data_IF_585623059404
#
_entry.id   IF_585623059404
#
_cell.length_a   1.000
_cell.length_b   1.000
_cell.length_c   1.000
_cell.angle_alpha   90.00
_cell.angle_beta   90.00
_cell.angle_gamma   90.00
#
_symmetry.space_group_name_H-M   'P 1'
#
loop_
_entity.id
_entity.type
_entity.pdbx_description
1 polymer ?
#
# COMPACT_ATOMS: atom_id res chain seq x y z
N UNK A 1 72.83 19.20 -3.76
CA UNK A 1 72.70 20.88 -4.02
C UNK A 1 72.48 20.97 -5.39
N UNK A 2 71.45 21.59 -5.17
CA UNK A 2 71.06 22.56 -6.42
C UNK A 2 69.49 23.58 -6.54
N UNK A 3 68.77 24.69 -5.72
CA UNK A 3 67.99 25.54 -6.18
C UNK A 3 67.59 25.92 -7.78
N UNK A 4 66.22 25.40 -8.43
CA UNK A 4 65.70 27.02 -9.17
C UNK A 4 64.47 27.30 -9.01
N UNK A 5 64.33 28.21 -8.82
CA UNK A 5 62.71 28.70 -8.81
C UNK A 5 62.31 29.56 -10.32
N UNK A 6 60.78 29.27 -10.60
CA UNK A 6 60.09 30.26 -11.29
C UNK A 6 59.05 29.47 -11.99
N UNK A 7 57.74 29.11 -12.41
CA UNK A 7 57.13 30.51 -12.26
C UNK A 7 55.78 30.12 -13.15
N UNK A 8 55.06 30.88 -12.30
CA UNK A 8 53.29 31.16 -12.99
C UNK A 8 52.66 30.90 -14.04
N UNK A 9 52.03 30.34 -14.71
CA UNK A 9 50.40 30.98 -15.28
C UNK A 9 49.13 29.91 -15.08
N UNK A 10 48.70 30.36 -13.95
CA UNK A 10 47.04 30.95 -14.68
C UNK A 10 46.04 30.16 -14.78
N UNK A 11 44.86 30.16 -14.35
CA UNK A 11 43.87 29.90 -14.80
C UNK A 11 43.00 28.55 -14.77
N UNK A 12 42.06 28.52 -13.75
CA UNK A 12 40.87 28.42 -13.75
C UNK A 12 40.18 28.67 -12.22
N UNK A 13 39.12 29.58 -12.36
CA UNK A 13 38.66 29.82 -11.19
C UNK A 13 37.06 29.27 -11.49
N UNK A 14 36.38 28.95 -10.14
CA UNK A 14 35.11 28.95 -9.57
C UNK A 14 35.16 27.40 -9.00
N UNK A 15 34.36 26.47 -8.42
CA UNK A 15 34.26 28.12 -6.98
C UNK A 15 33.87 26.81 -5.48
N UNK A 16 34.58 27.06 -4.79
CA UNK A 16 34.39 26.78 -3.22
C UNK A 16 34.05 27.76 -2.26
N UNK A 17 33.22 28.32 -2.24
CA UNK A 17 32.57 29.30 -1.13
C UNK A 17 31.03 29.50 -1.06
N UNK A 18 30.73 28.30 0.16
CA UNK A 18 29.21 28.34 0.51
C UNK A 18 29.06 27.35 1.67
N UNK A 19 30.52 27.36 2.61
CA UNK A 19 29.79 27.25 4.08
C UNK A 19 29.10 28.64 4.65
N UNK A 20 27.94 28.92 4.41
CA UNK A 20 27.40 29.46 5.15
C UNK A 20 25.96 28.71 6.16
N UNK A 21 26.11 28.70 7.55
CA UNK A 21 25.51 28.53 7.98
C UNK A 21 24.30 28.09 8.11
N UNK A 22 23.67 27.07 8.43
CA UNK A 22 22.14 26.38 8.51
C UNK A 22 21.60 26.17 7.21
N UNK A 23 21.81 24.60 6.99
CA UNK A 23 21.75 23.80 6.01
C UNK A 23 22.21 22.24 6.08
N UNK A 24 22.42 21.91 7.51
CA UNK A 24 22.44 20.37 7.96
C UNK A 24 21.40 19.88 7.84
N UNK A 25 19.71 20.51 8.07
CA UNK A 25 18.86 19.38 7.99
C UNK A 25 18.04 19.26 7.41
N UNK A 26 18.36 19.13 5.62
CA UNK A 26 17.72 18.97 4.37
C UNK A 26 18.20 17.48 4.15
N UNK A 27 19.79 16.83 4.37
CA UNK A 27 19.99 15.74 3.78
C UNK A 27 19.20 14.79 4.62
N UNK A 28 18.79 14.51 5.81
CA UNK A 28 18.26 13.93 6.45
C UNK A 28 16.31 13.92 6.25
N UNK A 29 15.42 14.47 5.78
CA UNK A 29 14.45 14.84 6.00
C UNK A 29 13.87 14.27 4.48
N UNK A 30 14.71 13.62 3.47
CA UNK A 30 13.94 12.89 2.53
C UNK A 30 14.27 11.50 2.19
N UNK A 31 13.99 10.97 3.34
CA UNK A 31 14.11 9.78 3.38
C UNK A 31 12.83 9.60 4.32
N UNK A 32 11.54 10.29 4.20
CA UNK A 32 10.34 10.14 4.85
C UNK A 32 9.50 9.17 3.29
N UNK A 33 10.19 8.11 3.14
CA UNK A 33 9.01 7.02 2.00
C UNK A 33 8.19 6.94 2.79
N UNK A 34 7.23 7.33 3.12
CA UNK A 34 5.81 6.97 3.78
C UNK A 34 5.49 5.30 3.01
N UNK A 35 6.33 4.05 3.43
CA UNK A 35 5.71 3.16 3.46
C UNK A 35 4.46 3.21 4.50
N UNK A 36 3.40 3.51 3.65
CA UNK A 36 1.77 2.83 4.12
C UNK A 36 2.39 1.83 4.65
N UNK A 37 2.06 1.19 5.89
CA UNK A 37 2.22 -0.10 5.83
C UNK A 37 1.16 -0.97 4.99
N UNK A 38 1.54 -1.48 4.53
CA UNK A 38 1.10 -2.06 3.36
C UNK A 38 0.84 -3.40 4.33
N UNK A 39 -0.58 -3.23 5.13
CA UNK A 39 -0.91 -4.60 5.67
C UNK A 39 -0.64 -5.61 5.01
N UNK A 40 0.10 -6.23 5.10
CA UNK A 40 0.84 -7.52 4.39
C UNK A 40 -0.93 -8.50 4.73
N UNK A 41 -1.38 -8.79 3.72
CA UNK A 41 -2.55 -9.68 4.05
C UNK A 41 -2.15 -11.00 4.67
N UNK A 42 -2.59 -11.74 5.80
CA UNK A 42 -1.89 -12.60 6.44
C UNK A 42 -1.74 -13.47 5.68
N UNK A 43 -2.14 -14.18 4.10
CA UNK A 43 -2.42 -14.89 3.27
C UNK A 43 -1.67 -13.80 1.79
N UNK A 44 -0.16 -14.31 1.89
CA UNK A 44 0.49 -13.66 1.00
C UNK A 44 -0.28 -14.39 -0.62
N UNK A 45 -0.54 -14.84 -0.51
CA UNK A 45 -1.11 -15.40 -2.08
C UNK A 45 -1.99 -14.81 -2.99
N UNK A 46 -3.09 -13.76 -1.97
CA UNK A 46 -3.96 -12.95 -2.84
C UNK A 46 -3.77 -11.97 -3.28
N UNK A 47 -2.13 -11.53 -2.79
CA UNK A 47 -1.81 -9.98 -4.02
C UNK A 47 -1.83 -9.86 -5.24
N UNK A 48 -1.97 -11.34 -6.25
CA UNK A 48 -1.95 -11.89 -7.42
C UNK A 48 -2.98 -11.24 -8.54
N UNK A 49 -3.75 -10.91 -8.14
CA UNK A 49 -5.28 -10.46 -9.35
C UNK A 49 -5.89 -8.89 -9.05
N UNK A 50 -6.27 -8.93 -9.59
CA UNK A 50 -6.93 -7.07 -9.77
C UNK A 50 -8.35 -7.66 -9.52
N UNK A 51 -8.26 -8.35 -9.50
CA UNK A 51 -9.85 -9.16 -9.05
C UNK A 51 -10.51 -9.15 -7.64
N UNK A 52 -9.65 -8.81 -6.70
CA UNK A 52 -10.08 -8.20 -5.53
C UNK A 52 -10.88 -6.90 -5.23
N UNK A 53 -11.60 -6.41 -6.55
CA UNK A 53 -11.99 -5.13 -6.25
C UNK A 53 -13.25 -5.18 -5.04
N UNK A 54 -14.39 -6.30 -5.31
CA UNK A 54 -15.37 -6.63 -4.24
C UNK A 54 -14.99 -7.30 -2.84
N UNK A 55 -14.42 -8.48 -2.96
CA UNK A 55 -14.14 -9.11 -1.91
C UNK A 55 -12.57 -9.07 -1.35
N UNK A 56 -12.19 -9.24 -0.30
CA UNK A 56 -10.91 -9.36 0.70
C UNK A 56 -10.83 -10.04 1.90
N UNK A 57 -10.05 -10.69 2.50
CA UNK A 57 -10.23 -11.42 3.42
C UNK A 57 -10.49 -10.19 4.80
N UNK A 58 -11.26 -10.05 5.87
CA UNK A 58 -11.82 -8.83 6.92
C UNK A 58 -12.64 -8.23 6.04
N UNK A 59 -13.07 -8.36 4.53
CA UNK A 59 -14.08 -7.02 4.12
C UNK A 59 -15.51 -7.06 4.92
N UNK A 60 -16.21 -6.60 5.12
CA UNK A 60 -17.58 -6.32 5.23
C UNK A 60 -17.96 -6.75 4.12
N UNK A 61 -18.97 -7.85 3.88
CA UNK A 61 -19.96 -7.63 2.38
C UNK A 61 -21.59 -8.46 3.01
N UNK A 62 -22.53 -7.37 2.41
CA UNK A 62 -24.03 -7.54 2.64
C UNK A 62 -24.56 -8.30 2.04
N UNK A 63 -25.11 -9.09 2.49
CA UNK A 63 -26.25 -10.22 1.18
C UNK A 63 -27.49 -9.21 1.31
N UNK A 64 -27.64 -9.67 -0.10
CA UNK A 64 -28.98 -8.73 -0.64
C UNK A 64 -30.38 -9.18 0.34
N UNK A 65 -31.03 -8.13 0.29
CA UNK A 65 -32.51 -8.89 0.95
C UNK A 65 -33.31 -9.93 0.21
N UNK A 66 -33.35 -9.86 -0.54
CA UNK A 66 -33.98 -11.08 -1.68
C UNK A 66 -33.37 -12.34 -0.71
N UNK A 67 -32.24 -12.65 -0.69
CA UNK A 67 -31.90 -13.53 -0.51
C UNK A 67 -31.86 -14.15 0.96
N UNK A 68 -32.25 -13.08 2.29
CA UNK A 68 -32.50 -13.32 3.51
C UNK A 68 -33.43 -12.28 4.06
N UNK A 69 -34.84 -12.89 3.98
CA UNK A 69 -35.99 -11.98 4.06
C UNK A 69 -36.07 -12.19 5.34
N UNK A 70 -36.48 -10.78 6.05
CA UNK A 70 -36.75 -11.41 7.07
C UNK A 70 -35.86 -10.44 8.30
N UNK A 71 -34.30 -10.44 7.72
CA UNK A 71 -33.15 -9.87 8.34
C UNK A 71 -32.90 -8.65 8.21
N UNK A 72 -32.33 -8.18 9.28
CA UNK A 72 -31.97 -6.35 8.69
C UNK A 72 -30.78 -6.33 8.11
N UNK A 73 -30.32 -5.01 7.51
CA UNK A 73 -28.65 -4.91 7.49
C UNK A 73 -27.83 -5.21 7.68
N UNK A 74 -28.33 -5.05 9.12
CA UNK A 74 -26.91 -5.99 10.37
C UNK A 74 -26.31 -7.43 10.27
N UNK A 75 -27.58 -7.70 10.33
CA UNK A 75 -27.51 -9.28 10.31
C UNK A 75 -27.04 -10.19 9.23
N UNK A 76 -27.61 -9.23 7.93
CA UNK A 76 -26.84 -9.55 6.73
C UNK A 76 -25.77 -9.52 6.14
N UNK A 77 -24.81 -8.81 7.18
CA UNK A 77 -23.60 -8.14 6.64
C UNK A 77 -22.82 -9.56 7.54
N UNK A 78 -21.38 -9.88 6.60
CA UNK A 78 -20.32 -10.90 7.29
C UNK A 78 -19.42 -10.02 7.12
N UNK A 79 -17.94 -11.09 7.41
CA UNK A 79 -17.26 -10.72 7.60
C UNK A 79 -16.69 -11.93 5.98
N UNK A 80 -15.82 -11.29 5.41
CA UNK A 80 -15.17 -12.58 4.71
C UNK A 80 -13.42 -13.16 4.77
N UNK A 81 -13.84 -14.72 5.04
CA UNK A 81 -12.75 -14.97 5.95
C UNK A 81 -11.14 -15.82 4.48
N UNK A 82 -12.05 -15.92 3.38
CA UNK A 82 -11.02 -16.41 2.54
C UNK A 82 -11.91 -15.62 0.97
N UNK A 83 -11.13 -15.77 -0.16
CA UNK A 83 -11.53 -15.51 -1.50
C UNK A 83 -10.76 -16.61 -2.39
N UNK A 84 -11.39 -17.46 -2.74
CA UNK A 84 -11.28 -18.92 -3.29
C UNK A 84 -10.57 -18.46 -5.12
N UNK A 85 -9.57 -19.26 -5.21
CA UNK A 85 -9.21 -18.96 -6.72
C UNK A 85 -10.21 -19.03 -8.01
N UNK A 86 -11.77 -19.16 -7.53
CA UNK A 86 -12.98 -19.18 -8.10
C UNK A 86 -13.29 -17.61 -8.33
N UNK A 87 -13.23 -16.85 -7.25
CA UNK A 87 -13.65 -15.89 -7.31
C UNK A 87 -14.57 -15.73 -6.33
N UNK A 88 -14.96 -17.08 -5.65
CA UNK A 88 -16.02 -17.12 -4.65
C UNK A 88 -15.62 -16.82 -3.08
N UNK A 89 -16.44 -16.42 -2.30
CA UNK A 89 -15.72 -16.26 -0.88
C UNK A 89 -15.91 -16.79 -0.25
N UNK A 90 -15.72 -16.97 1.05
CA UNK A 90 -15.78 -17.57 2.36
C UNK A 90 -15.80 -16.79 3.43
N UNK A 91 -17.34 -17.05 4.44
CA UNK A 91 -17.41 -16.13 5.42
C UNK A 91 -17.27 -16.52 6.78
N UNK A 92 -16.96 -15.42 7.55
CA UNK A 92 -16.74 -15.73 8.78
C UNK A 92 -17.92 -16.17 9.33
N UNK A 93 -17.88 -17.58 10.26
CA UNK A 93 -19.77 -17.95 10.77
C UNK A 93 -20.51 -18.13 10.00
N UNK A 94 -20.32 -18.55 9.13
CA UNK A 94 -21.17 -18.52 7.76
C UNK A 94 -20.63 -19.88 6.73
N UNK A 95 -21.48 -20.95 6.81
CA UNK A 95 -21.63 -21.86 5.65
C UNK A 95 -21.78 -21.84 4.36
N UNK A 96 -20.67 -22.79 3.29
CA UNK A 96 -20.91 -22.33 2.15
C UNK A 96 -20.14 -21.37 1.32
N UNK A 97 -19.65 -21.75 0.33
CA UNK A 97 -18.98 -20.85 -0.46
C UNK A 97 -20.20 -19.95 -1.31
N UNK A 98 -19.98 -18.29 -1.60
CA UNK A 98 -20.66 -17.45 -1.79
C UNK A 98 -19.96 -16.67 -3.22
N UNK A 99 -21.10 -16.19 -4.11
CA UNK A 99 -20.66 -15.48 -5.54
C UNK A 99 -21.18 -14.19 -4.92
N UNK A 100 -20.14 -13.25 -5.63
CA UNK A 100 -20.38 -12.03 -5.49
C UNK A 100 -22.03 -11.27 -6.01
N UNK A 101 -22.66 -11.90 -6.99
CA UNK A 101 -24.02 -11.14 -7.19
C UNK A 101 -24.63 -11.69 -6.07
N UNK A 102 -24.67 -12.09 -4.96
CA UNK A 102 -25.33 -12.71 -3.84
C UNK A 102 -25.33 -11.47 -2.69
N UNK A 103 -24.20 -10.34 -3.18
CA UNK A 103 -24.14 -9.67 -1.98
C UNK A 103 -24.64 -7.77 -2.89
N UNK A 104 -25.16 -6.88 -2.33
CA UNK A 104 -25.39 -5.42 -2.25
C UNK A 104 -24.02 -5.66 -3.00
N UNK A 105 -24.20 -4.47 -3.97
CA UNK A 105 -23.12 -3.82 -4.64
C UNK A 105 -22.53 -2.83 -3.76
N UNK A 106 -21.13 -2.87 -3.09
CA UNK A 106 -20.05 -1.73 -2.89
C UNK A 106 -20.14 -0.32 -3.78
N UNK A 107 -20.69 0.60 -3.04
CA UNK A 107 -20.42 2.08 -3.31
C UNK A 107 -19.59 2.81 -3.08
#
# INVERSE_FOLDING_TARGET
>A
MKKRRGGRWLGALAGLAGLTAGAVGAALLLRRKGGAERKHSIYPEYNRRETDRWARPGMPVTFRAELMPGRSRAERTFRVAEVLPSGRVILEDFSGDHAEPEFERIR
#
